data_IF_171422962336
#
_entry.id   IF_171422962336
#
_cell.length_a   1.000
_cell.length_b   1.000
_cell.length_c   1.000
_cell.angle_alpha   90.00
_cell.angle_beta   90.00
_cell.angle_gamma   90.00
#
_symmetry.space_group_name_H-M   'P 1'
#
loop_
_entity.id
_entity.type
_entity.pdbx_description
1 polymer ?
#
# COMPACT_ATOMS: atom_id res chain seq x y z
N UNK A 1 15.89 15.52 6.27
CA UNK A 1 15.15 16.12 5.14
C UNK A 1 15.20 16.12 4.00
N UNK A 2 16.13 15.86 3.66
CA UNK A 2 16.10 15.18 1.90
C UNK A 2 15.78 13.47 1.62
N UNK A 3 16.69 12.83 2.26
CA UNK A 3 16.79 11.51 1.94
C UNK A 3 15.27 10.61 2.76
N UNK A 4 14.54 11.09 3.73
CA UNK A 4 13.47 10.91 3.61
C UNK A 4 12.08 10.88 2.93
N UNK A 5 12.18 12.44 2.09
CA UNK A 5 11.17 12.83 0.95
C UNK A 5 11.70 11.66 0.16
N UNK A 6 12.97 11.14 -0.62
CA UNK A 6 13.21 10.40 -1.73
C UNK A 6 12.85 9.00 -0.84
N UNK A 7 12.94 8.25 0.07
CA UNK A 7 12.66 6.98 0.67
C UNK A 7 11.22 7.34 0.87
N UNK A 8 10.27 7.99 1.03
CA UNK A 8 8.91 7.86 0.76
C UNK A 8 8.66 8.16 -1.02
N UNK A 9 9.19 9.28 -1.69
CA UNK A 9 8.90 9.02 -2.97
C UNK A 9 9.26 7.69 -3.79
N UNK A 10 10.22 7.17 -3.43
CA UNK A 10 10.71 5.67 -4.12
C UNK A 10 9.49 4.33 -3.54
N UNK A 11 9.10 4.66 -2.29
CA UNK A 11 7.80 3.87 -1.45
C UNK A 11 6.93 4.07 -2.36
N UNK A 12 6.23 5.26 -2.69
CA UNK A 12 4.85 5.42 -3.10
C UNK A 12 4.88 5.61 -4.68
N UNK A 13 5.90 5.28 -5.53
CA UNK A 13 6.38 5.15 -6.50
C UNK A 13 6.11 3.40 -6.83
N UNK A 14 6.77 2.78 -5.97
CA UNK A 14 6.70 1.08 -5.75
C UNK A 14 4.75 0.61 -5.45
N UNK A 15 4.50 1.92 -4.71
CA UNK A 15 3.23 0.96 -4.59
C UNK A 15 2.52 1.57 -5.90
N UNK A 16 2.85 2.20 -6.04
CA UNK A 16 1.75 2.66 -7.66
C UNK A 16 2.10 1.42 -8.73
N UNK A 17 3.47 1.25 -8.74
CA UNK A 17 4.03 0.08 -9.78
C UNK A 17 3.10 -0.90 -9.72
N UNK A 18 3.02 -1.67 -8.55
CA UNK A 18 2.53 -2.51 -7.94
C UNK A 18 1.24 -2.74 -7.92
N UNK A 19 -0.14 -1.82 -7.75
CA UNK A 19 -1.06 -1.12 -7.91
C UNK A 19 -1.32 -1.31 -9.64
N UNK A 20 -0.51 -0.81 -10.34
CA UNK A 20 -0.81 -0.61 -11.65
C UNK A 20 -0.59 -2.11 -12.54
N UNK A 21 0.31 -2.66 -11.84
CA UNK A 21 0.43 -4.51 -12.81
C UNK A 21 -1.07 -5.26 -12.32
N UNK A 22 -1.13 -5.01 -11.02
CA UNK A 22 -2.73 -5.38 -10.40
C UNK A 22 -3.59 -5.62 -11.22
N UNK A 23 -3.93 -4.09 -11.42
CA UNK A 23 -5.16 -3.52 -11.99
C UNK A 23 -4.84 -4.03 -13.49
N UNK A 24 -3.91 -4.10 -14.10
CA UNK A 24 -3.85 -4.35 -15.73
C UNK A 24 -3.94 -6.04 -15.75
N UNK A 25 -3.61 -6.73 -14.94
CA UNK A 25 -3.62 -8.01 -14.79
C UNK A 25 -5.69 -8.11 -14.85
N UNK A 26 -5.86 -7.88 -13.62
CA UNK A 26 -7.53 -7.96 -13.12
C UNK A 26 -8.18 -7.27 -14.39
N UNK A 27 -7.81 -6.48 -15.17
CA UNK A 27 -8.52 -5.97 -15.98
C UNK A 27 -8.75 -6.91 -17.34
N UNK A 28 -7.53 -6.97 -17.62
CA UNK A 28 -7.34 -8.12 -18.52
C UNK A 28 -8.44 -9.00 -18.72
N UNK A 29 -8.44 -10.06 -17.32
CA UNK A 29 -9.37 -10.72 -16.99
C UNK A 29 -10.93 -10.34 -17.20
N UNK A 30 -11.34 -9.34 -16.44
CA UNK A 30 -12.35 -8.90 -16.40
C UNK A 30 -12.86 -8.72 -17.96
N UNK A 31 -12.61 -8.19 -18.81
CA UNK A 31 -12.68 -8.42 -20.43
C UNK A 31 -12.74 -9.33 -20.88
N UNK A 32 -11.92 -10.24 -20.92
CA UNK A 32 -12.08 -11.70 -20.97
C UNK A 32 -13.14 -12.72 -20.81
N UNK A 33 -13.36 -12.05 -19.28
CA UNK A 33 -14.13 -13.52 -18.77
C UNK A 33 -15.57 -13.34 -18.53
N UNK A 34 -15.98 -14.29 -19.00
CA UNK A 34 -17.71 -14.77 -19.31
C UNK A 34 -18.08 -15.53 -18.10
N UNK A 35 -17.83 -15.15 -16.99
CA UNK A 35 -17.97 -16.27 -15.62
C UNK A 35 -18.91 -15.32 -14.99
N UNK A 36 -19.22 -16.97 -13.89
CA UNK A 36 -20.00 -16.79 -12.88
C UNK A 36 -20.30 -15.78 -11.58
N UNK A 37 -21.24 -15.02 -11.48
CA UNK A 37 -21.20 -13.82 -10.90
C UNK A 37 -20.78 -13.51 -9.58
N UNK A 38 -20.33 -14.91 -8.69
CA UNK A 38 -19.70 -14.26 -7.37
C UNK A 38 -18.07 -14.35 -7.62
N UNK A 39 -17.40 -15.14 -8.82
CA UNK A 39 -15.67 -14.72 -9.17
C UNK A 39 -16.18 -13.42 -9.70
N UNK A 40 -16.97 -13.06 -10.28
CA UNK A 40 -16.68 -11.98 -10.99
C UNK A 40 -16.81 -10.12 -9.77
N UNK A 41 -17.12 -10.65 -8.73
CA UNK A 41 -17.93 -9.94 -7.44
C UNK A 41 -16.70 -9.81 -6.82
N UNK A 42 -15.57 -10.81 -7.05
CA UNK A 42 -14.03 -11.03 -6.27
C UNK A 42 -13.17 -9.32 -6.99
N UNK A 43 -13.11 -9.73 -8.33
CA UNK A 43 -12.39 -9.19 -9.39
C UNK A 43 -12.83 -7.56 -9.41
N UNK A 44 -13.90 -7.31 -9.27
CA UNK A 44 -14.53 -5.59 -8.90
C UNK A 44 -13.99 -5.14 -7.65
N UNK A 45 -13.95 -5.97 -6.63
CA UNK A 45 -13.54 -5.62 -5.53
C UNK A 45 -12.01 -5.29 -5.65
N UNK A 46 -10.96 -6.10 -6.29
CA UNK A 46 -9.82 -6.02 -6.04
C UNK A 46 -9.18 -4.59 -7.70
N UNK A 47 -10.23 -4.95 -8.22
CA UNK A 47 -10.14 -3.04 -9.32
C UNK A 47 -10.23 -1.89 -8.25
N UNK A 48 -11.27 -1.95 -7.60
CA UNK A 48 -11.84 -0.82 -6.77
C UNK A 48 -10.63 -0.57 -6.14
N UNK A 49 -10.13 -1.10 -5.48
CA UNK A 49 -8.86 -1.36 -4.29
C UNK A 49 -7.83 -0.86 -5.10
N UNK A 50 -7.36 -1.28 -6.57
CA UNK A 50 -6.23 -0.93 -7.19
C UNK A 50 -6.37 0.72 -7.36
N UNK A 51 -7.54 0.81 -8.16
CA UNK A 51 -8.09 1.96 -8.79
C UNK A 51 -7.54 3.43 -7.53
N UNK A 52 -8.30 3.08 -6.57
CA UNK A 52 -8.02 3.88 -5.15
C UNK A 52 -6.64 3.83 -4.80
N UNK A 53 -6.16 2.59 -4.91
CA UNK A 53 -4.39 3.08 -4.40
C UNK A 53 -3.30 3.91 -5.36
N UNK A 54 -3.81 3.42 -7.12
CA UNK A 54 -3.52 4.55 -7.76
C UNK A 54 -3.53 6.02 -8.21
N UNK A 55 -5.03 5.98 -7.61
CA UNK A 55 -4.94 7.67 -6.97
C UNK A 55 -4.10 8.42 -5.71
N UNK A 56 -4.68 7.24 -5.22
CA UNK A 56 -4.05 7.98 -3.74
C UNK A 56 -2.31 7.87 -3.86
N UNK A 57 -1.80 7.26 -4.66
CA UNK A 57 -0.17 7.35 -4.64
C UNK A 57 0.01 8.23 -5.67
N UNK A 58 -0.83 8.67 -6.44
CA UNK A 58 -0.37 9.82 -7.28
C UNK A 58 -0.26 11.15 -6.65
N UNK A 59 -1.54 11.41 -5.79
CA UNK A 59 -2.26 12.19 -5.17
C UNK A 59 -0.73 12.92 -4.06
N UNK A 60 -0.51 11.65 -3.61
CA UNK A 60 0.95 11.77 -2.48
C UNK A 60 2.26 12.05 -2.94
N UNK A 61 1.79 11.83 -4.65
CA UNK A 61 3.53 11.86 -5.40
C UNK A 61 3.89 13.21 -5.74
N UNK A 62 2.98 14.13 -5.42
CA UNK A 62 2.80 15.38 -5.73
C UNK A 62 3.21 15.97 -4.08
N UNK A 63 4.27 16.90 -3.90
CA UNK A 63 4.70 17.57 -2.95
C UNK A 63 3.77 18.51 -1.89
N UNK A 64 2.36 18.74 -2.67
CA UNK A 64 2.01 19.79 -1.61
C UNK A 64 0.80 19.16 -0.46
N UNK A 65 1.55 17.80 -0.49
CA UNK A 65 0.92 17.51 0.76
C UNK A 65 1.69 16.82 2.15
N UNK A 66 2.43 18.27 2.53
CA UNK A 66 3.74 18.34 3.82
C UNK A 66 3.10 18.30 4.91
N UNK A 67 1.40 18.57 4.93
CA UNK A 67 0.87 19.05 5.86
C UNK A 67 -0.54 17.80 6.60
N UNK A 68 -0.74 16.99 5.06
CA UNK A 68 -1.54 15.97 5.91
C UNK A 68 -1.22 14.99 6.56
N UNK A 69 -1.67 14.25 7.46
CA UNK A 69 -1.16 13.25 8.17
C UNK A 69 -1.27 11.40 7.55
N UNK A 70 -0.91 11.02 6.80
CA UNK A 70 -0.81 9.89 5.94
C UNK A 70 -0.81 8.62 6.32
N UNK A 71 -0.42 8.72 7.73
CA UNK A 71 -0.48 7.10 8.34
C UNK A 71 -1.84 6.45 8.18
N UNK A 72 -2.88 7.12 8.89
CA UNK A 72 -4.15 6.46 9.03
C UNK A 72 -4.61 6.14 7.30
N UNK A 73 -4.64 6.67 6.37
CA UNK A 73 -5.32 6.10 5.20
C UNK A 73 -3.97 4.93 4.88
N UNK A 74 -3.01 4.81 4.38
CA UNK A 74 -1.94 3.97 4.34
C UNK A 74 -2.04 2.69 4.94
N UNK A 75 -2.48 2.95 6.64
CA UNK A 75 -3.16 1.04 7.23
C UNK A 75 -4.53 0.83 6.43
N UNK A 76 -5.05 1.86 6.00
CA UNK A 76 -6.84 1.29 6.10
C UNK A 76 -6.47 0.70 4.25
N UNK A 77 -5.96 1.67 3.72
CA UNK A 77 -5.46 0.44 2.37
C UNK A 77 -4.65 -0.61 2.38
N UNK A 78 -3.64 -0.40 3.32
CA UNK A 78 -2.87 -1.66 3.78
C UNK A 78 -3.83 -3.45 4.23
N UNK A 79 -5.00 -2.71 5.08
CA UNK A 79 -5.94 -3.74 5.36
C UNK A 79 -6.78 -4.22 3.47
N UNK A 80 -7.29 -3.14 3.42
CA UNK A 80 -7.92 -3.35 1.95
C UNK A 80 -7.11 -4.72 1.31
N UNK A 81 -5.79 -4.13 0.68
CA UNK A 81 -4.81 -4.98 0.03
C UNK A 81 -4.68 -6.75 0.86
N UNK A 82 -4.76 -6.46 2.00
CA UNK A 82 -4.88 -8.09 2.67
C UNK A 82 -6.52 -8.88 2.41
N UNK A 83 -7.05 -7.89 2.18
CA UNK A 83 -8.81 -8.45 1.82
C UNK A 83 -8.46 -8.91 0.54
N UNK A 84 -8.04 -8.15 -0.25
CA UNK A 84 -7.79 -8.00 -1.52
C UNK A 84 -6.58 -10.05 -1.35
N UNK A 85 -5.47 -9.75 -1.17
CA UNK A 85 -4.88 -11.28 -0.72
C UNK A 85 -5.72 -12.15 -0.35
N UNK A 86 -6.41 -12.46 0.48
CA UNK A 86 -7.42 -13.29 1.52
C UNK A 86 -8.59 -13.41 -0.02
N UNK A 87 -8.94 -13.06 -0.79
CA UNK A 87 -9.95 -13.05 -1.95
C UNK A 87 -9.55 -13.62 -2.86
N UNK A 88 -8.18 -13.58 -3.41
CA UNK A 88 -7.36 -14.15 -4.77
C UNK A 88 -6.85 -15.67 -4.28
N UNK A 89 -6.70 -15.72 -2.95
CA UNK A 89 -5.89 -16.72 -2.44
C UNK A 89 -7.12 -17.99 -2.31
N UNK A 90 -8.32 -17.38 -1.66
CA UNK A 90 -9.52 -18.46 -1.42
C UNK A 90 -9.98 -18.92 -3.17
N UNK A 91 -9.31 -18.11 -4.15
CA UNK A 91 -10.05 -18.32 -5.46
C UNK A 91 -8.99 -19.46 -5.99
N UNK A 92 -7.82 -18.85 -5.94
CA UNK A 92 -6.67 -19.93 -6.42
C UNK A 92 -6.55 -21.11 -6.05
N UNK A 93 -7.05 -21.70 -4.52
CA UNK A 93 -6.89 -22.76 -3.96
C UNK A 93 -7.69 -23.74 -3.82
N UNK A 94 -8.87 -23.39 -5.31
CA UNK A 94 -9.78 -24.67 -5.56
C UNK A 94 -9.63 -25.45 -7.39
N UNK A 95 -8.60 -24.45 -7.49
CA UNK A 95 -8.37 -24.94 -8.84
C UNK A 95 -7.12 -24.59 -9.50
N UNK A 96 -5.70 -24.12 -8.98
CA UNK A 96 -4.56 -24.08 -8.98
C UNK A 96 -3.85 -24.61 -8.14
N UNK A 97 -3.72 -25.35 -7.21
CA UNK A 97 -2.97 -25.99 -6.61
C UNK A 97 -2.25 -25.30 -5.55
N UNK A 98 -0.83 -25.87 -4.68
CA UNK A 98 -0.55 -25.04 -3.50
C UNK A 98 0.23 -23.23 -4.40
N UNK A 99 -0.25 -22.22 -3.41
CA UNK A 99 0.47 -21.00 -3.94
C UNK A 99 1.89 -21.12 -4.05
N UNK A 100 2.53 -21.89 -3.30
CA UNK A 100 4.01 -21.96 -3.27
C UNK A 100 4.58 -23.13 -4.53
N UNK A 101 3.84 -23.45 -5.01
CA UNK A 101 4.33 -24.45 -6.34
C UNK A 101 4.92 -23.67 -7.67
N UNK A 102 5.62 -23.04 -7.70
CA UNK A 102 6.95 -22.72 -8.90
C UNK A 102 6.95 -23.48 -10.43
N UNK A 103 6.45 -24.29 -9.88
CA UNK A 103 7.12 -25.97 -11.11
C UNK A 103 6.95 -25.97 -12.89
N UNK A 104 5.58 -24.80 -12.60
CA UNK A 104 5.12 -24.20 -13.88
C UNK A 104 4.54 -22.74 -14.65
N UNK A 105 5.45 -22.04 -14.08
CA UNK A 105 5.48 -20.97 -13.99
C UNK A 105 6.21 -20.35 -15.22
N UNK A 106 5.45 -20.29 -16.50
CA UNK A 106 5.79 -20.08 -18.00
C UNK A 106 5.62 -18.50 -17.59
N UNK A 107 5.91 -17.70 -18.65
CA UNK A 107 5.53 -16.34 -19.31
C UNK A 107 4.42 -16.36 -20.22
N UNK A 108 4.22 -17.72 -21.05
CA UNK A 108 3.81 -17.81 -22.24
C UNK A 108 2.95 -18.69 -22.30
N UNK A 109 2.27 -19.43 -20.94
CA UNK A 109 1.65 -20.56 -21.51
C UNK A 109 0.43 -20.39 -20.29
N UNK A 110 -0.06 -20.65 -19.26
CA UNK A 110 -1.11 -20.76 -18.03
C UNK A 110 -1.43 -19.40 -17.57
N UNK A 111 -2.96 -19.53 -17.42
CA UNK A 111 -3.46 -18.61 -16.78
C UNK A 111 -3.20 -18.70 -15.44
N UNK A 112 -3.44 -19.63 -15.11
CA UNK A 112 -2.88 -19.98 -13.91
C UNK A 112 -1.56 -19.35 -13.04
N UNK A 113 -0.50 -19.30 -13.77
CA UNK A 113 1.03 -18.63 -13.03
C UNK A 113 0.82 -17.29 -13.39
N UNK A 114 -0.08 -16.45 -14.08
CA UNK A 114 -0.02 -14.96 -13.82
C UNK A 114 -0.93 -14.64 -12.63
N UNK A 115 -2.15 -15.21 -12.96
CA UNK A 115 -2.89 -15.08 -11.33
C UNK A 115 -2.21 -15.84 -10.04
N UNK A 116 -0.67 -16.45 -9.83
CA UNK A 116 -0.18 -16.51 -8.64
C UNK A 116 1.35 -15.32 -8.60
N UNK A 117 1.61 -14.85 -9.54
CA UNK A 117 1.93 -13.67 -9.84
C UNK A 117 1.48 -12.35 -9.55
N UNK A 118 -0.05 -12.07 -9.37
CA UNK A 118 -0.89 -11.42 -9.37
C UNK A 118 -0.53 -11.45 -7.53
N UNK A 119 -0.83 -12.87 -7.18
CA UNK A 119 -0.85 -12.75 -5.87
C UNK A 119 -0.57 -12.38 -5.03
N UNK A 120 1.08 -12.72 -5.42
CA UNK A 120 2.43 -11.84 -4.88
C UNK A 120 2.44 -10.46 -4.85
N UNK A 121 2.48 -9.84 -6.29
CA UNK A 121 2.28 -8.15 -6.25
C UNK A 121 1.10 -7.75 -5.07
N UNK A 122 -0.08 -8.42 -4.82
CA UNK A 122 -1.10 -8.14 -4.07
C UNK A 122 -0.35 -7.81 -2.11
N UNK A 123 0.28 -9.22 -2.31
CA UNK A 123 1.03 -9.07 -0.71
C UNK A 123 2.28 -8.26 -0.66
N UNK A 124 3.13 -8.20 -1.40
CA UNK A 124 4.24 -6.86 -1.47
C UNK A 124 3.46 -5.40 -1.21
N UNK A 125 2.11 -5.11 -1.87
CA UNK A 125 1.01 -4.08 -2.07
C UNK A 125 0.86 -3.71 -0.68
N UNK A 126 -0.14 -5.13 0.25
CA UNK A 126 0.19 -4.85 1.42
C UNK A 126 0.64 -4.94 2.10
N UNK A 127 2.39 -5.12 1.99
CA UNK A 127 3.57 -4.44 3.29
C UNK A 127 4.51 -3.32 2.65
N UNK A 128 4.13 -2.94 1.19
CA UNK A 128 4.38 -1.51 0.96
C UNK A 128 3.92 -0.90 2.11
N UNK A 129 2.32 -0.49 1.48
CA UNK A 129 1.38 0.45 2.36
C UNK A 129 1.67 0.31 3.76
N UNK A 130 1.98 -0.68 4.31
CA UNK A 130 2.39 -0.99 5.73
C UNK A 130 3.35 -0.26 6.13
N UNK A 131 4.27 -0.22 5.67
CA UNK A 131 6.06 -0.03 5.62
C UNK A 131 5.39 1.42 5.78
N UNK A 132 5.33 1.83 4.74
CA UNK A 132 4.34 3.57 4.17
C UNK A 132 4.23 4.30 5.53
N UNK A 133 2.96 3.34 6.17
CA UNK A 133 2.37 3.73 7.27
C UNK A 133 2.68 3.52 8.74
N UNK A 134 4.42 2.70 8.76
CA UNK A 134 4.71 2.36 9.68
C UNK A 134 6.02 3.78 10.05
N UNK A 135 6.34 4.15 8.71
CA UNK A 135 7.60 5.40 8.64
C UNK A 135 6.57 6.27 8.99
N UNK A 136 5.48 6.56 8.86
CA UNK A 136 4.69 8.08 8.40
C UNK A 136 4.31 7.84 10.58
N UNK A 137 3.79 7.31 10.90
CA UNK A 137 4.20 7.42 12.43
C UNK A 137 5.35 7.27 13.43
N UNK A 138 6.55 7.00 12.60
CA UNK A 138 7.36 6.95 13.49
C UNK A 138 7.94 8.33 13.15
N UNK A 139 7.68 9.08 12.26
CA UNK A 139 7.89 10.54 11.92
C UNK A 139 7.01 11.58 12.43
N UNK A 140 5.74 11.01 13.01
CA UNK A 140 4.89 12.05 13.58
C UNK A 140 4.82 11.95 15.16
N UNK A 141 5.39 10.95 15.41
CA UNK A 141 5.98 10.54 17.08
C UNK A 141 7.42 11.25 17.22
N UNK A 142 8.00 11.47 16.29
CA UNK A 142 9.44 12.04 16.59
C UNK A 142 9.39 13.71 16.38
N UNK A 143 8.29 13.87 15.46
CA UNK A 143 7.75 15.55 15.19
C UNK A 143 7.63 16.26 16.69
N UNK A 144 6.83 15.01 17.28
CA UNK A 144 5.65 15.75 18.23
C UNK A 144 6.84 15.74 19.79
N UNK A 145 7.58 14.25 20.06
CA UNK A 145 8.64 14.41 21.22
C UNK A 145 9.07 15.91 20.86
N UNK A 146 9.74 16.45 19.45
CA UNK A 146 10.78 17.49 19.23
C UNK A 146 10.13 19.01 19.81
N UNK A 147 8.45 18.91 19.66
CA UNK A 147 7.68 19.73 20.08
C UNK A 147 7.68 20.18 21.36
N UNK A 148 7.39 19.17 21.75
CA UNK A 148 7.12 18.58 23.20
C UNK A 148 8.57 19.48 24.33
N UNK A 149 9.88 18.92 23.91
CA UNK A 149 10.68 19.00 24.20
C UNK A 149 11.21 20.49 24.07
N UNK A 150 10.87 21.59 22.81
CA UNK A 150 10.73 22.82 22.77
C UNK A 150 9.82 23.51 24.04
N UNK A 151 8.97 23.19 24.01
CA UNK A 151 8.06 23.86 24.85
C UNK A 151 8.34 23.59 25.94
N UNK A 152 9.23 22.80 26.59
CA UNK A 152 9.63 22.49 27.81
C UNK A 152 11.26 23.36 27.69
N UNK A 153 11.77 23.62 27.11
CA UNK A 153 12.93 24.44 26.81
C UNK A 153 12.14 25.80 27.15
N UNK A 154 11.48 25.99 26.20
CA UNK A 154 11.20 27.49 26.30
C UNK A 154 10.19 28.08 27.82
N UNK A 155 9.51 27.09 28.36
CA UNK A 155 9.21 26.81 29.70
C UNK A 155 9.77 27.63 31.12
N UNK A 156 11.34 26.29 30.15
CA UNK A 156 12.64 26.92 31.45
C UNK A 156 13.09 28.20 31.62
N UNK A 157 13.05 28.92 30.09
CA UNK A 157 13.89 29.67 29.62
C UNK A 157 13.06 31.18 30.47
N UNK A 158 11.36 31.09 30.40
CA UNK A 158 10.94 31.89 31.05
C UNK A 158 11.14 31.88 32.63
N UNK A 159 11.04 30.96 33.20
CA UNK A 159 11.12 30.74 34.75
C UNK A 159 12.50 31.44 35.35
N UNK A 160 13.76 31.46 34.62
CA UNK A 160 14.29 32.07 34.84
C UNK A 160 14.81 33.73 34.77
N UNK A 161 13.91 33.99 33.94
CA UNK A 161 14.22 35.31 33.65
C UNK A 161 13.48 36.55 34.44
N UNK A 162 12.35 35.66 35.38
CA UNK A 162 11.63 36.28 36.63
C UNK A 162 12.42 36.69 38.39
N UNK A 163 13.86 36.17 37.96
CA UNK A 163 14.40 36.06 38.99
C UNK A 163 15.18 37.06 39.43
N UNK A 164 15.14 38.52 38.84
CA UNK A 164 16.30 39.42 38.73
C UNK A 164 15.42 40.42 38.55
#
# INVERSE_FOLDING_TARGET
>A
MALDRLVSLVLRAAELVFAAIVAGVTGEYLHKSNASSWALGRFIYTEVVAGISIFLALIWLFPFSSTFVHWPVDIFISILWWVVFGLLANLLGDSCGAWFDWDNVSPRGDQCGKFKADLAFAFLSALLWLVSALIGIFWVRKQERRARAEVVHHRRRWYRRSYV
#
